data_IF_553922289563
#
_entry.id   IF_553922289563
#
_cell.length_a   1.000
_cell.length_b   1.000
_cell.length_c   1.000
_cell.angle_alpha   90.00
_cell.angle_beta   90.00
_cell.angle_gamma   90.00
#
_symmetry.space_group_name_H-M   'P 1'
#
loop_
_entity.id
_entity.type
_entity.pdbx_description
1 polymer ?
#
# COMPACT_ATOMS: atom_id res chain seq x y z
N UNK A 1 51.03 23.72 -35.29
CA UNK A 1 51.62 22.05 -35.17
C UNK A 1 49.78 21.49 -35.31
N UNK A 2 49.96 20.99 -36.84
CA UNK A 2 48.91 20.75 -37.31
C UNK A 2 48.90 19.00 -37.38
N UNK A 3 47.21 18.68 -36.62
CA UNK A 3 47.36 17.42 -36.78
C UNK A 3 46.18 16.48 -37.75
N UNK A 4 47.27 16.17 -38.39
CA UNK A 4 46.57 15.44 -39.46
C UNK A 4 45.96 13.50 -39.41
N UNK A 5 44.83 13.65 -39.36
CA UNK A 5 43.76 11.87 -39.49
C UNK A 5 43.89 11.56 -40.73
N UNK A 6 44.29 10.69 -40.48
CA UNK A 6 44.35 9.32 -41.74
C UNK A 6 43.30 9.06 -40.86
N UNK A 7 42.42 8.44 -42.34
CA UNK A 7 40.76 7.18 -42.06
C UNK A 7 41.36 5.50 -42.01
N UNK A 8 41.25 4.90 -40.67
CA UNK A 8 41.74 3.24 -40.46
C UNK A 8 40.45 2.73 -41.39
N UNK A 9 40.60 1.50 -42.22
CA UNK A 9 39.74 0.91 -42.60
C UNK A 9 38.70 0.10 -42.11
N UNK A 10 37.45 -0.06 -42.03
CA UNK A 10 36.66 -1.17 -42.03
C UNK A 10 36.80 -2.07 -41.00
N UNK A 11 36.06 -2.15 -39.91
CA UNK A 11 36.01 -3.01 -38.85
C UNK A 11 34.79 -3.87 -39.73
N UNK A 12 35.31 -5.26 -40.05
CA UNK A 12 34.44 -6.60 -40.72
C UNK A 12 33.90 -7.41 -39.69
N UNK A 13 32.59 -6.81 -40.15
CA UNK A 13 31.22 -7.50 -39.02
C UNK A 13 31.30 -8.92 -39.72
N UNK A 14 32.18 -9.89 -39.36
CA UNK A 14 32.30 -11.64 -39.18
C UNK A 14 31.88 -11.43 -37.98
N UNK A 15 30.89 -12.41 -37.85
CA UNK A 15 30.83 -12.99 -36.42
C UNK A 15 30.00 -12.77 -35.36
N UNK A 16 28.94 -11.82 -35.54
CA UNK A 16 27.99 -11.63 -34.42
C UNK A 16 26.55 -12.26 -34.60
N UNK A 17 26.46 -13.05 -35.68
CA UNK A 17 25.54 -14.00 -36.01
C UNK A 17 25.27 -14.61 -35.00
N UNK A 18 26.31 -15.99 -34.93
CA UNK A 18 26.15 -16.80 -33.62
C UNK A 18 26.14 -16.40 -32.29
N UNK A 19 26.42 -15.04 -32.17
CA UNK A 19 26.58 -14.50 -30.70
C UNK A 19 24.91 -14.29 -30.39
N UNK A 20 24.71 -14.04 -31.27
CA UNK A 20 23.00 -12.82 -31.50
C UNK A 20 21.90 -14.26 -31.28
N UNK A 21 22.51 -14.75 -31.83
CA UNK A 21 21.57 -16.62 -31.80
C UNK A 21 21.72 -17.40 -30.30
N UNK A 22 22.77 -17.26 -29.84
CA UNK A 22 23.50 -18.08 -28.82
C UNK A 22 22.64 -16.89 -27.34
N UNK A 23 22.12 -16.04 -27.51
CA UNK A 23 21.52 -14.78 -27.07
C UNK A 23 20.19 -14.75 -26.63
N UNK A 24 19.98 -15.48 -27.72
CA UNK A 24 18.21 -15.56 -27.94
C UNK A 24 17.86 -17.03 -27.02
N UNK A 25 18.76 -17.80 -27.43
CA UNK A 25 18.95 -19.17 -26.85
C UNK A 25 18.54 -18.92 -25.38
N UNK A 26 19.56 -18.16 -24.82
CA UNK A 26 19.74 -17.85 -23.25
C UNK A 26 18.25 -17.42 -22.81
N UNK A 27 17.77 -16.18 -23.58
CA UNK A 27 16.40 -15.44 -23.01
C UNK A 27 15.46 -16.41 -23.58
N UNK A 28 15.45 -17.40 -24.16
CA UNK A 28 13.84 -18.27 -24.40
C UNK A 28 13.98 -19.59 -23.55
N UNK A 29 15.43 -19.90 -23.41
CA UNK A 29 15.77 -20.91 -21.98
C UNK A 29 15.13 -19.71 -20.57
N UNK A 30 15.59 -18.54 -20.30
CA UNK A 30 14.98 -18.07 -19.00
C UNK A 30 13.68 -17.62 -19.10
N UNK A 31 12.95 -17.16 -20.47
CA UNK A 31 11.41 -17.65 -20.28
C UNK A 31 10.59 -18.86 -19.94
N UNK A 32 11.40 -19.78 -20.71
CA UNK A 32 10.75 -21.62 -20.21
C UNK A 32 11.29 -21.67 -19.18
N UNK A 33 12.13 -21.07 -18.70
CA UNK A 33 12.47 -21.57 -17.06
C UNK A 33 12.17 -20.10 -16.33
N UNK A 34 11.20 -19.73 -16.57
CA UNK A 34 10.54 -18.56 -15.71
C UNK A 34 10.18 -19.58 -15.01
N UNK A 35 9.87 -19.71 -13.72
CA UNK A 35 8.48 -20.13 -12.98
C UNK A 35 7.30 -19.32 -13.54
N UNK A 36 6.45 -19.81 -14.09
CA UNK A 36 5.32 -19.56 -14.47
C UNK A 36 4.40 -19.77 -13.10
N UNK A 37 4.42 -18.83 -12.28
CA UNK A 37 3.73 -18.94 -11.24
C UNK A 37 2.34 -19.74 -11.68
N UNK A 38 1.89 -20.18 -11.07
CA UNK A 38 0.60 -21.17 -11.81
C UNK A 38 -0.23 -20.79 -10.21
N UNK A 39 -1.21 -20.22 -10.86
CA UNK A 39 -2.28 -19.35 -9.90
C UNK A 39 -3.33 -20.78 -8.77
N UNK A 40 -2.35 -21.63 -9.34
CA UNK A 40 -3.10 -22.80 -8.74
C UNK A 40 -3.10 -23.32 -7.21
N UNK A 41 -1.88 -23.22 -7.08
CA UNK A 41 -1.60 -22.88 -5.48
C UNK A 41 -1.77 -21.68 -4.75
N UNK A 42 -2.24 -20.96 -4.88
CA UNK A 42 -2.78 -19.34 -4.12
C UNK A 42 -3.46 -20.10 -3.17
N UNK A 43 -3.52 -19.59 -1.61
CA UNK A 43 -3.53 -20.00 -0.47
C UNK A 43 -5.20 -19.07 -0.28
N UNK A 44 -6.72 -19.90 -0.76
CA UNK A 44 -7.61 -19.00 -0.43
C UNK A 44 -7.46 -18.61 1.46
N UNK A 45 -7.78 -17.37 1.10
CA UNK A 45 -7.85 -15.95 2.32
C UNK A 45 -9.68 -16.26 2.87
N UNK A 46 -10.00 -16.21 4.45
CA UNK A 46 -11.08 -16.29 4.36
C UNK A 46 -11.47 -14.46 4.58
N UNK A 47 -12.80 -14.80 4.66
CA UNK A 47 -13.50 -13.09 4.33
C UNK A 47 -14.21 -13.65 5.72
N UNK A 48 -13.69 -12.53 6.74
CA UNK A 48 -14.22 -13.10 8.41
C UNK A 48 -14.19 -11.99 9.02
N UNK A 49 -14.75 -11.63 10.34
CA UNK A 49 -14.23 -10.39 11.11
C UNK A 49 -13.16 -9.75 11.86
N UNK A 50 -12.06 -10.49 10.86
CA UNK A 50 -10.71 -10.29 11.11
C UNK A 50 -10.20 -10.33 12.64
N UNK A 51 -10.62 -11.14 13.45
CA UNK A 51 -10.44 -10.89 15.20
C UNK A 51 -9.05 -10.86 15.61
N UNK A 52 -8.10 -10.70 14.83
CA UNK A 52 -6.69 -10.71 15.41
C UNK A 52 -6.03 -9.15 14.80
N UNK A 53 -7.20 -8.65 14.16
CA UNK A 53 -6.71 -7.09 13.85
C UNK A 53 -6.86 -6.19 14.47
N UNK A 54 -6.22 -5.00 14.28
CA UNK A 54 -5.65 -3.79 15.53
C UNK A 54 -6.95 -3.21 14.38
N UNK A 55 -8.10 -2.22 15.17
CA UNK A 55 -9.17 -1.99 15.04
C UNK A 55 -9.73 -0.58 15.84
N UNK A 56 -8.70 -0.14 16.59
CA UNK A 56 -8.39 0.62 17.53
C UNK A 56 -8.97 1.99 16.72
N UNK A 57 -10.24 2.86 17.16
CA UNK A 57 -10.80 4.12 16.20
C UNK A 57 -10.29 5.48 16.96
N UNK A 58 -9.46 5.03 18.02
CA UNK A 58 -9.39 6.08 19.44
C UNK A 58 -10.09 7.05 19.58
N UNK A 59 -11.31 6.46 19.59
CA UNK A 59 -13.10 7.35 20.56
C UNK A 59 -12.64 7.35 21.74
N UNK A 60 -12.98 8.54 21.86
CA UNK A 60 -12.73 8.70 23.91
C UNK A 60 -11.16 9.35 23.81
N UNK A 61 -10.15 8.88 23.56
CA UNK A 61 -8.91 9.22 23.61
C UNK A 61 -7.77 9.62 22.55
N UNK A 62 -8.43 10.29 21.20
CA UNK A 62 -7.97 10.73 20.19
C UNK A 62 -7.17 12.06 20.97
N UNK A 63 -6.92 12.72 21.84
CA UNK A 63 -6.51 13.87 21.89
C UNK A 63 -5.44 13.42 23.17
N UNK A 64 -5.67 12.33 23.58
CA UNK A 64 -4.46 11.97 24.61
C UNK A 64 -3.32 10.99 24.12
N UNK A 65 -3.85 10.24 23.01
CA UNK A 65 -3.13 9.48 21.72
C UNK A 65 -2.37 10.51 20.74
N UNK A 66 -2.62 11.55 20.18
CA UNK A 66 -2.21 12.94 19.43
C UNK A 66 -0.78 13.13 20.44
N UNK A 67 -1.34 13.42 21.93
CA UNK A 67 0.06 13.59 22.70
C UNK A 67 0.61 13.21 23.20
N UNK A 68 0.62 11.50 23.00
CA UNK A 68 1.92 10.97 22.77
C UNK A 68 2.35 10.09 21.83
N UNK A 69 1.65 10.31 20.84
CA UNK A 69 2.04 9.60 19.41
C UNK A 69 3.06 9.70 18.94
N UNK A 70 3.81 11.06 19.43
CA UNK A 70 5.08 11.40 18.78
C UNK A 70 6.52 10.84 20.14
N UNK A 71 6.13 10.30 21.00
CA UNK A 71 6.54 9.46 21.75
C UNK A 71 6.95 8.15 21.34
N UNK A 72 6.14 7.54 20.86
CA UNK A 72 5.97 6.26 20.20
C UNK A 72 6.85 6.17 18.75
N UNK A 73 6.54 7.56 18.09
CA UNK A 73 7.39 7.52 16.98
C UNK A 73 8.69 7.37 17.03
N UNK A 74 9.88 8.27 18.42
CA UNK A 74 11.18 8.27 18.53
C UNK A 74 11.37 6.90 18.39
N UNK A 75 10.55 6.31 19.83
CA UNK A 75 10.64 4.32 19.60
C UNK A 75 11.04 3.61 18.80
N UNK A 76 10.07 4.11 17.44
CA UNK A 76 9.67 2.84 16.69
C UNK A 76 10.60 3.61 15.53
N UNK A 77 11.25 4.38 15.46
CA UNK A 77 12.20 5.19 14.61
C UNK A 77 13.22 4.35 14.45
N UNK A 78 13.93 4.05 16.14
CA UNK A 78 15.26 3.25 16.15
C UNK A 78 15.03 1.61 15.54
N UNK A 79 13.86 1.11 15.72
CA UNK A 79 13.24 -0.56 15.82
C UNK A 79 13.23 -0.75 14.50
N UNK A 80 12.19 0.31 13.79
CA UNK A 80 11.40 -0.08 12.65
C UNK A 80 12.35 0.83 11.45
N UNK A 81 13.66 0.69 10.83
CA UNK A 81 14.40 1.28 10.27
C UNK A 81 14.29 1.58 9.06
N UNK A 82 13.35 0.36 8.62
CA UNK A 82 12.59 0.54 7.04
C UNK A 82 11.86 1.87 6.85
N UNK A 83 10.83 1.77 7.92
CA UNK A 83 9.66 2.97 8.12
C UNK A 83 10.54 4.00 8.29
N UNK A 84 11.26 4.38 9.45
CA UNK A 84 12.35 5.21 9.50
C UNK A 84 13.14 6.41 8.40
N UNK A 85 14.01 5.19 7.41
CA UNK A 85 14.53 5.39 6.14
C UNK A 85 13.22 5.97 5.57
N UNK A 86 12.19 5.59 4.96
CA UNK A 86 11.11 6.18 4.22
C UNK A 86 10.82 7.07 4.32
N UNK A 87 10.44 7.34 5.89
CA UNK A 87 10.24 9.06 6.34
C UNK A 87 10.66 9.89 5.77
N UNK A 88 12.30 9.49 6.51
CA UNK A 88 13.38 10.44 5.69
C UNK A 88 13.58 10.82 4.26
N UNK A 89 13.23 9.93 3.77
CA UNK A 89 13.41 10.21 2.12
C UNK A 89 12.66 10.90 1.73
N UNK A 90 10.78 10.52 2.07
CA UNK A 90 9.82 10.64 1.61
C UNK A 90 8.76 11.94 2.06
N UNK A 91 9.47 12.25 3.39
CA UNK A 91 8.49 13.32 3.76
C UNK A 91 8.43 14.41 3.30
N UNK A 92 9.37 15.17 2.72
CA UNK A 92 9.42 16.34 1.62
C UNK A 92 9.01 15.98 0.27
N UNK A 93 8.52 14.96 -0.15
CA UNK A 93 7.81 14.71 -1.24
C UNK A 93 6.27 14.72 -0.70
N UNK A 94 5.70 14.64 -0.20
CA UNK A 94 4.46 14.88 0.07
C UNK A 94 3.71 16.43 0.55
N UNK A 95 2.84 16.29 -0.11
CA UNK A 95 1.37 17.52 -0.13
C UNK A 95 1.69 18.27 0.95
N UNK A 96 1.79 19.80 1.32
CA UNK A 96 1.47 20.05 2.59
C UNK A 96 -0.38 20.09 2.92
N UNK A 97 -0.52 20.02 3.97
CA UNK A 97 -2.33 19.71 4.13
C UNK A 97 -2.86 21.40 3.82
N UNK A 98 -3.97 20.69 3.21
CA UNK A 98 -5.09 21.53 2.67
C UNK A 98 -6.39 20.96 3.30
N UNK A 99 -6.59 20.58 4.41
CA UNK A 99 -7.67 20.41 5.04
C UNK A 99 -7.54 21.02 6.21
N UNK A 100 -7.94 21.35 7.29
CA UNK A 100 -8.24 22.06 8.22
C UNK A 100 -7.60 21.01 9.33
N UNK A 101 -7.93 20.54 9.46
CA UNK A 101 -7.58 19.48 10.78
C UNK A 101 -6.84 18.25 10.27
N UNK A 102 -5.76 18.21 9.12
CA UNK A 102 -4.76 17.83 9.16
C UNK A 102 -3.45 18.32 9.31
N UNK A 103 -2.36 17.32 9.90
CA UNK A 103 -0.78 18.06 9.64
C UNK A 103 -0.11 17.89 8.56
N UNK A 104 1.55 18.01 9.00
CA UNK A 104 2.50 17.54 7.76
C UNK A 104 2.39 15.77 8.10
N UNK A 105 2.62 15.24 9.30
CA UNK A 105 2.80 13.40 9.43
C UNK A 105 1.47 13.03 9.15
N UNK A 106 0.23 13.43 9.08
CA UNK A 106 -0.79 13.08 7.65
C UNK A 106 -0.86 12.49 6.65
N UNK A 107 -0.31 13.82 6.27
CA UNK A 107 0.24 14.18 4.88
C UNK A 107 1.46 13.14 4.10
N UNK A 108 2.38 13.03 5.19
CA UNK A 108 2.93 11.86 4.98
C UNK A 108 3.16 10.75 4.67
N UNK A 109 2.07 10.29 6.28
CA UNK A 109 1.53 8.66 6.53
C UNK A 109 0.69 8.56 5.74
N UNK A 110 -0.58 9.11 4.48
CA UNK A 110 -0.95 9.02 3.03
C UNK A 110 0.26 8.85 2.21
N UNK A 111 1.42 9.63 1.88
CA UNK A 111 1.82 9.66 0.97
C UNK A 111 2.91 8.49 1.06
N UNK A 112 3.57 7.74 2.09
CA UNK A 112 4.41 6.78 2.37
C UNK A 112 3.66 5.34 1.82
N UNK A 113 2.06 5.25 2.42
CA UNK A 113 1.25 4.59 2.52
C UNK A 113 1.01 4.34 0.90
N UNK A 114 0.75 5.03 0.16
CA UNK A 114 0.28 4.84 -0.90
C UNK A 114 1.53 4.84 -2.10
N UNK A 115 3.02 5.43 -1.45
CA UNK A 115 3.89 4.96 -2.26
C UNK A 115 5.07 4.01 -2.10
N UNK A 116 5.09 3.56 -0.93
CA UNK A 116 5.86 2.45 -0.82
C UNK A 116 5.05 0.75 -0.73
N UNK A 117 5.08 -0.14 -1.75
CA UNK A 117 4.24 -1.14 -1.46
C UNK A 117 5.07 -2.42 -0.21
N UNK A 118 5.99 -1.81 -0.01
CA UNK A 118 6.85 -2.80 0.69
C UNK A 118 6.48 -1.87 2.52
N UNK A 119 6.66 -0.85 2.87
CA UNK A 119 6.06 -0.31 4.21
C UNK A 119 4.58 -0.71 3.86
N UNK A 120 4.20 -0.69 3.36
CA UNK A 120 2.52 -0.92 3.37
C UNK A 120 2.01 -2.31 3.96
N UNK A 121 2.80 -3.09 3.03
CA UNK A 121 2.77 -4.48 3.05
C UNK A 121 3.00 -5.13 4.62
N UNK A 122 4.36 -4.63 4.92
CA UNK A 122 4.43 -4.93 6.50
C UNK A 122 3.95 -4.45 7.39
N UNK A 123 3.41 -2.67 7.37
CA UNK A 123 2.31 -2.18 8.21
C UNK A 123 0.96 -3.19 7.97
N UNK A 124 0.92 -3.59 6.85
CA UNK A 124 -0.90 -4.46 6.93
C UNK A 124 -0.29 -5.68 7.84
N UNK A 125 0.37 -6.39 7.38
CA UNK A 125 0.59 -7.56 7.78
C UNK A 125 0.58 -7.69 9.44
N UNK A 126 1.43 -6.20 10.32
CA UNK A 126 1.39 -6.20 11.43
C UNK A 126 0.08 -5.90 12.76
N UNK A 127 -0.38 -5.10 11.49
CA UNK A 127 -2.01 -4.57 11.86
C UNK A 127 -3.23 -5.72 11.62
N UNK A 128 -2.84 -6.76 10.84
CA UNK A 128 -3.96 -7.88 10.53
C UNK A 128 -3.67 -9.02 11.62
N UNK A 129 -2.46 -8.79 12.00
CA UNK A 129 -2.22 -9.90 13.59
C UNK A 129 -1.50 -9.44 14.82
N UNK A 130 -1.61 -8.06 14.94
CA UNK A 130 -1.13 -7.38 15.88
C UNK A 130 -1.66 -7.49 16.94
N UNK A 131 -3.40 -7.55 16.87
CA UNK A 131 -4.19 -7.02 18.28
C UNK A 131 -3.12 -7.41 19.30
N UNK A 132 -2.74 -9.00 19.94
CA UNK A 132 -2.35 -8.73 21.19
C UNK A 132 -1.18 -8.13 21.36
N UNK A 133 -0.42 -7.42 20.40
CA UNK A 133 0.85 -6.88 20.59
C UNK A 133 0.44 -5.69 20.40
N UNK A 134 -0.63 -4.88 20.00
CA UNK A 134 -0.90 -3.60 20.07
C UNK A 134 -0.93 -2.45 21.55
N UNK A 135 -0.71 -2.83 22.66
CA UNK A 135 -0.41 -2.37 23.90
C UNK A 135 0.99 -2.72 24.55
N UNK A 136 1.68 -3.03 23.25
CA UNK A 136 3.25 -3.22 23.84
C UNK A 136 4.16 -2.74 22.97
N UNK A 137 5.39 -2.84 23.35
CA UNK A 137 6.63 -2.20 22.42
C UNK A 137 6.44 -3.54 21.06
N UNK A 138 5.94 -4.37 20.84
CA UNK A 138 5.71 -5.39 20.11
C UNK A 138 5.05 -5.20 18.38
N UNK A 139 4.17 -3.87 18.77
CA UNK A 139 3.87 -3.55 17.62
C UNK A 139 4.13 -1.96 16.98
N UNK A 140 5.41 -2.32 15.82
CA UNK A 140 6.04 -1.04 15.98
C UNK A 140 5.45 -0.06 14.79
N UNK A 141 4.45 0.23 14.67
CA UNK A 141 3.95 0.87 13.89
C UNK A 141 2.40 1.87 14.51
N UNK A 142 2.71 2.19 15.81
CA UNK A 142 1.97 3.02 16.68
C UNK A 142 1.86 4.53 15.13
N UNK A 143 2.89 5.12 15.06
CA UNK A 143 2.65 5.99 14.87
C UNK A 143 2.06 6.17 13.12
N UNK A 144 2.37 5.20 12.50
CA UNK A 144 1.60 5.80 11.17
C UNK A 144 0.20 4.78 11.32
N UNK A 145 0.10 4.13 12.11
CA UNK A 145 -1.76 3.38 12.67
C UNK A 145 -2.19 4.69 12.63
N UNK A 146 -1.84 5.37 13.79
CA UNK A 146 -2.56 6.24 14.81
C UNK A 146 -2.93 7.64 12.99
N UNK A 147 -1.55 7.98 12.56
CA UNK A 147 -1.99 8.97 11.64
C UNK A 147 -2.83 8.57 10.35
N UNK A 148 -2.53 7.29 10.39
CA UNK A 148 -3.33 6.48 8.84
C UNK A 148 -4.96 6.96 9.48
N UNK A 149 -5.38 6.38 10.44
CA UNK A 149 -6.61 6.40 11.09
C UNK A 149 -7.13 7.87 11.07
N UNK A 150 -6.45 8.32 11.97
CA UNK A 150 -6.57 10.32 12.36
C UNK A 150 -6.97 10.89 11.03
N UNK A 151 -6.24 10.61 9.94
CA UNK A 151 -6.47 11.33 8.62
C UNK A 151 -8.00 10.73 7.90
N UNK A 152 -8.02 10.07 7.99
CA UNK A 152 -9.18 9.15 7.05
C UNK A 152 -10.52 9.63 7.76
N UNK A 153 -10.53 9.76 9.59
CA UNK A 153 -11.69 10.65 10.51
C UNK A 153 -11.22 12.28 10.24
N UNK A 154 -10.02 12.58 9.91
CA UNK A 154 -10.22 14.07 9.88
C UNK A 154 -10.95 14.80 7.88
N UNK A 155 -10.60 13.79 7.16
CA UNK A 155 -10.76 13.57 5.50
C UNK A 155 -13.04 13.46 5.28
N UNK A 156 -13.02 12.04 6.37
CA UNK A 156 -14.37 11.89 6.32
C UNK A 156 -15.22 12.63 7.93
N UNK A 157 -15.32 13.43 8.02
CA UNK A 157 -15.91 14.33 8.98
C UNK A 157 -17.50 14.10 9.52
N UNK A 158 -18.10 13.22 10.49
CA UNK A 158 -19.25 12.85 10.75
C UNK A 158 -19.70 11.35 9.75
N UNK A 159 -18.92 11.02 9.06
CA UNK A 159 -19.38 9.62 7.85
C UNK A 159 -20.15 10.35 7.31
N UNK A 160 -20.18 11.90 6.89
CA UNK A 160 -21.51 12.23 5.86
C UNK A 160 -21.64 11.87 5.03
N UNK A 161 -20.54 10.67 3.69
CA UNK A 161 -21.25 10.71 2.47
C UNK A 161 -20.50 8.97 2.49
N UNK A 162 -21.57 8.29 2.21
CA UNK A 162 -20.66 6.58 1.59
C UNK A 162 -20.47 6.98 0.03
N UNK A 163 -19.63 5.66 0.24
CA UNK A 163 -19.30 5.87 -1.30
C UNK A 163 -18.96 4.38 -1.95
N UNK A 164 -19.40 4.11 -3.49
CA UNK A 164 -18.88 2.91 -3.52
C UNK A 164 -17.44 2.90 -4.74
N UNK A 165 -16.69 1.98 -4.07
CA UNK A 165 -15.21 1.75 -4.60
C UNK A 165 -15.19 0.64 -4.75
N UNK A 166 -13.94 0.37 -5.63
CA UNK A 166 -13.84 -0.64 -6.30
C UNK A 166 -12.14 -1.06 -5.85
N UNK A 167 -12.25 -2.46 -5.15
CA UNK A 167 -10.75 -3.06 -4.98
C UNK A 167 -10.12 -4.32 -5.75
N UNK A 168 -9.26 -4.22 -6.08
CA UNK A 168 -8.66 -5.28 -6.73
C UNK A 168 -7.54 -5.60 -6.84
N UNK A 169 -7.59 -7.14 -6.80
CA UNK A 169 -6.38 -8.09 -5.68
C UNK A 169 -5.61 -9.36 -6.06
N UNK A 170 -4.66 -9.61 -6.31
CA UNK A 170 -4.03 -11.10 -6.99
C UNK A 170 -4.35 -11.76 -5.70
N UNK A 171 -4.82 -11.75 -4.21
CA UNK A 171 -5.31 -13.11 -3.64
C UNK A 171 -7.02 -13.44 -3.62
N UNK A 172 -6.54 -14.75 -3.64
CA UNK A 172 -8.32 -15.63 -3.77
C UNK A 172 -8.85 -15.32 -1.92
N UNK A 173 -10.04 -14.99 -2.26
CA UNK A 173 -10.69 -15.02 -0.86
C UNK A 173 -11.90 -16.14 -1.23
N UNK A 174 -12.41 -16.55 -0.33
CA UNK A 174 -13.69 -17.09 -0.02
C UNK A 174 -14.69 -16.89 -0.15
N UNK A 175 -15.68 -16.98 -0.79
CA UNK A 175 -16.90 -16.88 -1.76
C UNK A 175 -18.22 -17.51 -0.76
N UNK A 176 -18.64 -18.06 0.16
CA UNK A 176 -18.86 -18.61 0.84
C UNK A 176 -19.31 -17.96 2.36
N UNK A 177 -19.08 -16.73 1.84
CA UNK A 177 -19.53 -15.61 3.07
C UNK A 177 -20.89 -14.73 2.77
N UNK A 178 -21.74 -15.12 1.84
CA UNK A 178 -23.12 -14.80 1.96
C UNK A 178 -23.65 -14.36 3.04
N UNK A 179 -24.33 -13.05 3.43
CA UNK A 179 -25.05 -12.82 4.51
C UNK A 179 -24.19 -13.07 5.89
N UNK A 180 -23.03 -12.88 5.55
CA UNK A 180 -22.06 -12.33 7.01
C UNK A 180 -21.70 -11.06 7.06
N UNK A 181 -21.14 -10.67 8.32
CA UNK A 181 -20.42 -9.58 8.68
C UNK A 181 -18.87 -10.25 8.35
N UNK A 182 -18.26 -9.47 7.73
CA UNK A 182 -17.05 -9.14 7.55
C UNK A 182 -15.84 -7.90 8.07
N UNK A 183 -14.37 -7.96 7.70
CA UNK A 183 -14.07 -6.77 7.72
C UNK A 183 -12.70 -7.31 7.68
N UNK A 184 -11.60 -6.32 6.39
CA UNK A 184 -10.53 -6.53 6.14
C UNK A 184 -9.45 -6.60 6.52
N UNK A 185 -9.65 -6.28 7.62
CA UNK A 185 -8.83 -6.98 8.85
C UNK A 185 -6.67 -5.35 8.76
N UNK A 186 -7.35 -4.40 7.67
CA UNK A 186 -5.92 -4.13 7.57
C UNK A 186 -6.56 -2.54 7.08
N UNK A 187 -5.88 -2.07 6.08
CA UNK A 187 -6.33 -0.78 5.86
C UNK A 187 -6.68 -0.86 3.96
N UNK A 188 -7.70 -0.47 3.63
CA UNK A 188 -7.98 -0.94 2.27
C UNK A 188 -7.86 0.30 1.23
N UNK A 189 -6.69 0.18 0.51
CA UNK A 189 -6.79 1.17 -0.50
C UNK A 189 -7.76 0.28 -1.92
N UNK A 190 -8.70 1.69 -2.03
CA UNK A 190 -9.49 1.25 -3.17
C UNK A 190 -9.76 2.52 -4.30
N UNK A 191 -10.26 2.17 -5.45
CA UNK A 191 -10.84 3.59 -6.49
C UNK A 191 -12.08 3.44 -6.41
N UNK A 192 -12.27 4.90 -6.53
CA UNK A 192 -13.91 5.06 -6.99
C UNK A 192 -14.49 4.83 -8.49
N UNK A 193 -13.66 4.46 -9.19
CA UNK A 193 -13.57 4.08 -10.63
C UNK A 193 -13.22 2.32 -10.75
N UNK A 194 -14.24 1.73 -11.57
CA UNK A 194 -14.05 0.56 -12.16
C UNK A 194 -12.88 0.05 -12.35
N UNK A 195 -12.62 1.49 -13.23
CA UNK A 195 -10.97 1.32 -14.29
C UNK A 195 -9.76 1.27 -12.97
N UNK A 196 -9.83 0.24 -12.34
CA UNK A 196 -8.75 0.21 -11.09
C UNK A 196 -7.17 0.54 -11.87
N UNK A 197 -6.56 0.90 -10.78
CA UNK A 197 -4.73 0.97 -11.26
C UNK A 197 -4.74 -1.04 -12.00
N UNK A 198 -3.94 -0.38 -13.48
CA UNK A 198 -3.87 -1.65 -14.49
C UNK A 198 -3.14 -2.86 -13.76
N UNK A 199 -2.33 -2.34 -12.71
CA UNK A 199 -1.42 -3.23 -11.98
C UNK A 199 -2.15 -3.97 -10.46
N UNK A 200 -3.53 -3.82 -10.40
CA UNK A 200 -3.78 -4.23 -9.09
C UNK A 200 -4.59 -5.41 -9.44
N UNK A 201 -4.33 -6.67 -9.08
CA UNK A 201 -4.84 -8.15 -9.66
C UNK A 201 -6.06 -8.48 -10.13
N UNK A 202 -6.22 -9.54 -10.57
CA UNK A 202 -7.37 -9.73 -11.51
C UNK A 202 -8.23 -11.45 -10.95
N UNK A 203 -7.69 -11.40 -9.54
CA UNK A 203 -7.91 -13.05 -8.62
C UNK A 203 -9.17 -12.81 -8.17
N UNK A 204 -9.24 -11.29 -7.38
CA UNK A 204 -10.36 -11.16 -6.54
C UNK A 204 -10.78 -9.46 -6.80
N UNK A 205 -12.00 -9.30 -7.27
CA UNK A 205 -12.86 -7.76 -7.22
C UNK A 205 -13.57 -7.51 -6.35
N UNK A 206 -13.52 -6.45 -5.87
CA UNK A 206 -14.56 -6.39 -4.68
C UNK A 206 -15.58 -4.70 -5.04
N UNK A 207 -16.59 -4.63 -5.41
CA UNK A 207 -17.81 -3.17 -5.19
C UNK A 207 -18.07 -2.96 -3.28
N UNK A 208 -17.36 -2.05 -3.04
CA UNK A 208 -17.48 -1.69 -1.55
C UNK A 208 -17.78 -0.47 -1.34
N UNK A 209 -19.53 -0.72 -1.09
CA UNK A 209 -19.65 0.69 -0.17
C UNK A 209 -19.27 0.96 1.17
N UNK A 210 -18.42 2.39 1.63
CA UNK A 210 -18.03 2.48 2.42
C UNK A 210 -18.27 3.75 2.86
N UNK A 211 -18.66 4.14 4.14
CA UNK A 211 -19.16 5.13 5.02
C UNK A 211 -18.28 6.14 5.61
N UNK A 212 -17.20 5.09 5.92
CA UNK A 212 -16.21 5.23 7.17
C UNK A 212 -15.08 5.72 6.36
N UNK A 213 -14.43 4.92 5.16
CA UNK A 213 -13.69 5.41 4.01
C UNK A 213 -13.08 7.32 3.50
N UNK A 214 -12.10 7.43 3.21
CA UNK A 214 -12.11 8.98 3.11
C UNK A 214 -11.31 9.07 1.58
N UNK A 215 -11.35 9.86 0.68
CA UNK A 215 -11.00 10.52 -0.22
C UNK A 215 -9.33 11.53 0.16
N UNK A 216 -8.30 9.99 -0.29
CA UNK A 216 -6.81 10.49 -0.30
C UNK A 216 -6.15 11.16 -1.09
N UNK A 217 -7.06 10.91 -2.84
CA UNK A 217 -6.24 11.50 -3.50
C UNK A 217 -5.12 12.82 -3.94
N UNK A 218 -5.37 13.88 -2.68
CA UNK A 218 -5.23 14.72 -2.89
C UNK A 218 -3.67 14.66 -2.36
N UNK A 219 -3.42 13.59 -1.28
CA UNK A 219 -2.27 12.91 -0.64
C UNK A 219 -1.30 11.50 -1.01
N UNK A 220 -2.42 11.35 -2.21
CA UNK A 220 -1.74 10.03 -2.41
C UNK A 220 -0.27 10.70 -2.95
N UNK A 221 0.43 9.68 -2.93
CA UNK A 221 1.67 10.26 -4.38
C UNK A 221 1.36 9.43 -5.29
N UNK A 222 0.10 8.72 -5.79
CA UNK A 222 -0.20 8.15 -7.69
C UNK A 222 -0.83 9.25 -8.03
N UNK A 223 -0.73 9.54 -8.86
CA UNK A 223 -1.52 10.70 -9.77
C UNK A 223 -2.64 9.88 -10.44
N UNK A 224 -3.98 9.75 -9.67
CA UNK A 224 -4.90 8.87 -9.97
C UNK A 224 -6.05 9.31 -9.54
N UNK A 225 -7.19 9.92 -9.87
CA UNK A 225 -8.45 10.10 -8.97
C UNK A 225 -9.33 9.17 -8.46
N UNK A 226 -9.96 9.47 -7.60
CA UNK A 226 -10.66 9.04 -6.68
C UNK A 226 -10.24 7.40 -6.09
N UNK A 227 -8.96 7.95 -5.03
CA UNK A 227 -8.35 7.21 -4.27
C UNK A 227 -8.86 7.51 -2.89
N UNK A 228 -9.75 6.05 -2.44
CA UNK A 228 -10.14 6.03 -1.18
C UNK A 228 -9.34 4.93 -0.43
N UNK A 229 -8.80 5.25 0.96
CA UNK A 229 -8.32 4.58 2.30
C UNK A 229 -9.84 4.03 2.81
N UNK A 230 -9.90 3.23 3.36
CA UNK A 230 -10.93 2.55 4.14
C UNK A 230 -10.01 1.91 5.70
N UNK A 231 -10.45 2.22 6.76
CA UNK A 231 -10.07 2.22 7.99
C UNK A 231 -10.17 0.38 8.28
N UNK A 232 -9.54 0.11 9.55
CA UNK A 232 -9.90 -0.96 9.80
C UNK A 232 -10.92 -1.46 10.56
N UNK A 233 -11.75 -0.57 11.29
CA UNK A 233 -12.28 -1.40 11.96
C UNK A 233 -13.97 -1.03 11.12
N UNK A 234 -14.11 -0.49 9.80
CA UNK A 234 -15.66 -0.64 9.64
C UNK A 234 -16.06 -2.35 9.09
N UNK A 235 -17.31 -2.39 9.11
CA UNK A 235 -17.82 -3.59 8.70
C UNK A 235 -18.53 -3.88 7.78
N UNK A 236 -18.32 -4.94 7.04
CA UNK A 236 -19.18 -5.12 5.74
C UNK A 236 -20.28 -6.12 5.83
N UNK A 237 -21.56 -6.11 5.53
CA UNK A 237 -22.42 -7.14 5.05
C UNK A 237 -22.05 -7.69 3.87
N UNK A 238 -21.65 -9.04 3.51
CA UNK A 238 -21.89 -9.58 2.55
C UNK A 238 -23.00 -9.92 1.75
#
# INVERSE_FOLDING_TARGET
MTFRWESTRGIKLLNLVPLCGLLLVLVLLLILWWPQRSAENAAVLPLDMAPDCIDDMYAGCRSKSMSLINLYGVFEWHANMNLSYAWAVDERNAKKPVHKHLQDDHATSLYIFTKLANIRQDFNTAVKTGKQKYSTDGFMFHFLYFYLTDAIQALNLNHSECRTVYLRTWKRFDQDVIDTNVRFGGFTWAISSKQSFEANGDVSCFEIQTCFGADITHYSSVNQMGQVLIPTYEVFRV
#
